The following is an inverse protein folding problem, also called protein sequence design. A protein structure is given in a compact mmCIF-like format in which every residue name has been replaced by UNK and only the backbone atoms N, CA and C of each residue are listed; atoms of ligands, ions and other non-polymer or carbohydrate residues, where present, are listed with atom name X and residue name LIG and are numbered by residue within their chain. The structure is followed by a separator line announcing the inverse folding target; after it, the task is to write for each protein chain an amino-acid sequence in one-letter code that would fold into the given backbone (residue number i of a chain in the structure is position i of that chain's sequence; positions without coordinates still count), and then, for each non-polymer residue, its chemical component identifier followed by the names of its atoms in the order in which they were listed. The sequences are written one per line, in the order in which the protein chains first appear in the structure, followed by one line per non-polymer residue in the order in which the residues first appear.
data_IF_994851451545
#
_entry.id   IF_994851451545
#
_cell.length_a   1.000
_cell.length_b   1.000
_cell.length_c   1.000
_cell.angle_alpha   90.00
_cell.angle_beta   90.00
_cell.angle_gamma   90.00
#
_symmetry.space_group_name_H-M   'P 1'
#
loop_
_entity.id
_entity.type
_entity.pdbx_description
1 polymer ?
#
# COMPACT_ATOMS: atom_id res chain seq x y z
N UNK A 1 -7.20 13.79 8.69
CA UNK A 1 -6.29 13.25 8.30
C UNK A 1 -6.23 12.04 7.52
N UNK A 2 -5.30 11.86 6.99
CA UNK A 2 -5.68 10.76 5.90
C UNK A 2 -4.35 9.49 6.07
N UNK A 3 -5.11 8.43 6.25
CA UNK A 3 -4.16 6.89 5.97
C UNK A 3 -3.49 6.24 5.11
N UNK A 4 -2.61 5.46 4.61
CA UNK A 4 -2.63 4.80 3.36
C UNK A 4 -1.78 3.43 3.68
N UNK A 5 -2.34 2.56 2.86
CA UNK A 5 -1.63 1.52 3.09
C UNK A 5 -1.67 0.50 1.85
N UNK A 6 -0.75 -0.55 1.41
CA UNK A 6 -0.40 -1.03 0.14
C UNK A 6 -1.56 -2.40 0.69
N UNK A 7 -2.88 -2.57 -0.29
CA UNK A 7 -3.33 -3.94 0.02
C UNK A 7 -2.87 -4.99 -1.58
N UNK A 8 -3.13 -5.91 -1.42
CA UNK A 8 -3.20 -7.04 -2.31
C UNK A 8 -4.23 -8.08 -2.56
N UNK A 9 -4.71 -8.70 -3.77
CA UNK A 9 -4.75 -9.58 -4.30
C UNK A 9 -4.94 -10.61 -3.43
N UNK A 10 -5.85 -11.70 -2.88
CA UNK A 10 -5.51 -12.90 -1.60
C UNK A 10 -5.17 -13.92 -2.47
N UNK A 11 -4.71 -14.07 -3.49
CA UNK A 11 -4.04 -15.17 -4.46
C UNK A 11 -2.71 -14.73 -4.46
N UNK A 12 -2.01 -13.20 -4.53
CA UNK A 12 -0.81 -12.96 -4.43
C UNK A 12 -0.04 -13.78 -3.37
N UNK A 13 0.59 -14.33 -3.57
CA UNK A 13 1.86 -15.18 -2.56
C UNK A 13 3.25 -13.99 -3.34
N UNK A 14 3.47 -13.56 -1.57
CA UNK A 14 4.80 -13.04 -1.44
C UNK A 14 5.53 -13.45 -1.28
N UNK A 15 7.11 -13.55 -1.32
CA UNK A 15 8.28 -13.79 -0.02
C UNK A 15 7.99 -13.72 0.34
N UNK A 16 8.87 -14.86 1.82
CA UNK A 16 9.05 -13.87 3.11
C UNK A 16 9.49 -12.73 3.30
N UNK A 17 10.45 -12.16 2.51
CA UNK A 17 10.90 -10.94 2.43
C UNK A 17 10.01 -9.75 2.21
N UNK A 18 8.52 -9.89 1.81
CA UNK A 18 7.85 -8.77 1.68
C UNK A 18 7.69 -7.94 2.64
N UNK A 19 7.52 -6.74 2.60
CA UNK A 19 7.55 -6.09 3.81
C UNK A 19 6.11 -6.14 4.50
N UNK A 20 6.55 -7.19 5.46
CA UNK A 20 4.72 -6.54 6.46
C UNK A 20 4.01 -5.39 6.60
N UNK A 21 5.16 -4.61 6.53
CA UNK A 21 4.70 -2.91 7.11
C UNK A 21 4.08 -2.77 6.15
N UNK A 22 4.00 -2.84 4.63
CA UNK A 22 3.57 -1.93 3.53
C UNK A 22 1.50 -2.36 4.22
N UNK A 23 1.16 -3.39 4.40
CA UNK A 23 0.05 -3.53 4.59
C UNK A 23 -0.44 -2.81 6.03
N UNK A 24 0.35 -2.39 7.10
CA UNK A 24 0.21 -1.39 8.29
C UNK A 24 -0.60 -0.20 7.81
N UNK A 25 -1.36 0.53 8.51
CA UNK A 25 -1.95 1.72 8.46
C UNK A 25 -0.34 2.85 8.63
N UNK A 26 -0.33 3.90 7.51
CA UNK A 26 0.88 4.95 7.26
C UNK A 26 0.08 6.40 7.43
N UNK A 27 0.54 7.46 8.12
CA UNK A 27 0.04 8.96 7.94
C UNK A 27 0.63 9.03 6.09
N UNK A 28 -0.46 9.35 5.50
CA UNK A 28 -0.85 10.29 4.22
C UNK A 28 0.14 11.47 3.91
N UNK A 29 1.70 11.16 4.08
CA UNK A 29 2.32 12.30 3.41
C UNK A 29 2.07 12.17 1.85
N UNK A 30 3.32 13.38 1.24
CA UNK A 30 3.21 12.94 0.06
C UNK A 30 4.22 12.06 -0.98
N UNK A 31 5.45 12.05 0.13
CA UNK A 31 6.66 10.94 -0.28
C UNK A 31 6.40 9.98 0.09
N UNK A 32 5.60 9.93 1.08
CA UNK A 32 4.90 8.57 1.14
C UNK A 32 4.14 7.48 0.25
N UNK A 33 3.31 8.45 -0.07
CA UNK A 33 2.30 8.27 -1.41
C UNK A 33 3.15 8.10 -2.53
N UNK A 34 3.72 9.09 -2.58
CA UNK A 34 5.22 8.56 -4.06
C UNK A 34 5.47 7.16 -3.54
N UNK A 35 6.22 7.08 -2.96
CA UNK A 35 7.04 5.65 -3.05
C UNK A 35 5.82 4.54 -2.81
N UNK A 36 4.88 4.71 -2.32
CA UNK A 36 3.60 3.49 -2.63
C UNK A 36 3.22 3.18 -3.99
N UNK A 37 3.04 4.33 -4.70
CA UNK A 37 2.65 4.32 -5.94
C UNK A 37 3.80 3.62 -6.41
N UNK A 38 5.09 3.77 -6.87
CA UNK A 38 5.97 3.14 -7.23
C UNK A 38 6.43 1.53 -6.83
N UNK A 39 6.03 1.19 -5.85
CA UNK A 39 5.89 0.08 -5.03
C UNK A 39 4.92 -0.61 -5.82
N UNK A 40 3.49 -0.32 -5.57
CA UNK A 40 2.10 -0.84 -6.65
C UNK A 40 2.31 -0.95 -7.94
N UNK A 41 3.11 0.34 -8.90
CA UNK A 41 3.47 -0.24 -10.25
C UNK A 41 4.40 -1.41 -10.26
N UNK A 42 5.59 -1.45 -9.31
CA UNK A 42 6.15 -2.43 -9.53
C UNK A 42 6.08 -3.82 -9.29
N UNK A 43 4.57 -3.55 -8.24
CA UNK A 43 4.39 -5.07 -8.04
C UNK A 43 2.89 -5.36 -9.25
N UNK A 44 2.74 -4.65 -10.00
CA UNK A 44 1.61 -4.92 -10.82
C UNK A 44 2.24 -5.51 -11.59
N UNK A 45 3.10 -4.64 -12.06
CA UNK A 45 4.08 -5.49 -13.34
C UNK A 45 4.94 -6.60 -13.30
N UNK A 46 5.27 -7.43 -11.49
CA UNK A 46 5.08 -8.73 -11.21
C UNK A 46 4.25 -9.40 -11.43
N UNK A 47 3.47 -9.33 -10.69
CA UNK A 47 2.09 -10.05 -10.50
C UNK A 47 0.93 -10.41 -11.29
N UNK A 48 1.09 -8.87 -12.37
CA UNK A 48 -0.13 -8.55 -13.42
C UNK A 48 -1.31 -7.38 -12.66
N UNK A 49 -1.92 -6.99 -13.84
CA UNK A 49 -2.23 -5.51 -13.70
C UNK A 49 -3.32 -5.31 -12.24
N UNK A 50 -3.45 -4.60 -11.74
CA UNK A 50 -4.71 -5.03 -10.90
C UNK A 50 -4.62 -5.89 -9.42
N UNK A 51 -3.39 -6.60 -9.27
CA UNK A 51 -3.44 -7.03 -8.36
C UNK A 51 -3.01 -6.56 -6.97
N UNK A 52 -2.25 -4.96 -7.28
CA UNK A 52 -2.17 -4.32 -6.05
C UNK A 52 -2.69 -2.79 -6.11
N UNK A 53 -2.85 -2.74 -5.00
CA UNK A 53 -3.27 -1.23 -4.83
C UNK A 53 -3.54 -0.65 -3.62
N UNK A 54 -3.44 0.99 -3.62
CA UNK A 54 -3.12 2.01 -2.67
C UNK A 54 -4.87 1.84 -1.90
N UNK A 55 -4.79 1.53 -0.75
CA UNK A 55 -6.01 2.00 0.12
C UNK A 55 -5.77 3.27 0.68
N UNK A 56 -7.16 4.20 1.03
CA UNK A 56 -6.78 5.55 1.80
C UNK A 56 -8.02 5.68 2.79
N UNK A 57 -7.90 5.98 3.93
CA UNK A 57 -8.38 6.13 4.55
C UNK A 57 -8.66 7.70 5.13
N UNK A 58 -9.64 8.12 5.52
CA UNK A 58 -10.10 9.24 6.85
C UNK A 58 -9.71 8.49 7.93
N UNK A 59 -8.74 9.53 8.90
CA UNK A 59 -8.99 9.55 10.42
C UNK A 59 -8.91 10.70 10.96
N UNK A 60 -10.30 10.43 12.40
CA UNK A 60 -10.73 11.77 12.62
C UNK A 60 -9.57 11.87 13.62
N UNK A 61 -8.97 13.30 14.22
CA UNK A 61 -8.89 13.59 15.14
C UNK A 61 -9.35 13.58 16.29
N UNK A 62 -9.74 13.02 17.31
CA UNK A 62 -10.77 13.33 18.21
C UNK A 62 -9.36 14.15 19.56
N UNK A 63 -9.83 15.34 19.88
CA UNK A 63 -9.10 16.36 20.29
C UNK A 63 -9.49 16.04 22.00
#
# INVERSE_FOLDING_TARGET
MYQIRILWRRNVRHSVHFPKMLNAWWPSTPELLEQFEGIVYAANEIHGPGTHWIERRQVEVLH
#
